data_IF_882345018957
#
_entry.id   IF_882345018957
#
_cell.length_a   1.000
_cell.length_b   1.000
_cell.length_c   1.000
_cell.angle_alpha   90.00
_cell.angle_beta   90.00
_cell.angle_gamma   90.00
#
_symmetry.space_group_name_H-M   'P 1'
#
loop_
_entity.id
_entity.type
_entity.pdbx_description
1 polymer ?
#
# COMPACT_ATOMS: atom_id res chain seq x y z
N UNK A 1 -11.84 6.96 -4.57
CA UNK A 1 -11.23 5.73 -3.60
C UNK A 1 -11.54 5.10 -5.57
N UNK A 2 -10.28 4.13 -5.88
CA UNK A 2 -10.50 3.38 -7.25
C UNK A 2 -11.81 2.37 -6.88
N UNK A 3 -12.43 2.82 -7.85
CA UNK A 3 -14.33 1.67 -7.78
C UNK A 3 -13.88 0.24 -7.70
N UNK A 4 -14.15 0.14 -6.13
CA UNK A 4 -14.22 -1.24 -5.21
C UNK A 4 -14.91 -2.33 -5.90
N UNK A 5 -14.52 -2.66 -7.30
CA UNK A 5 -15.74 -3.49 -7.80
C UNK A 5 -16.43 -2.68 -8.45
N UNK A 6 -17.24 -1.82 -7.76
CA UNK A 6 -18.86 -0.73 -8.29
C UNK A 6 -18.79 -0.36 -9.88
N UNK A 7 -17.03 -0.27 -10.30
CA UNK A 7 -17.30 0.74 -11.45
C UNK A 7 -16.54 -0.58 -12.59
N UNK A 8 -16.43 -1.82 -12.25
CA UNK A 8 -16.06 -3.02 -13.17
C UNK A 8 -17.83 -3.32 -13.62
N UNK A 9 -17.86 -3.69 -14.84
CA UNK A 9 -19.10 -3.96 -15.56
C UNK A 9 -19.38 -5.17 -14.23
N UNK A 10 -20.77 -5.27 -13.88
CA UNK A 10 -21.04 -6.41 -13.35
C UNK A 10 -20.92 -7.65 -13.77
N UNK A 11 -20.19 -8.26 -13.81
CA UNK A 11 -19.43 -10.07 -14.14
C UNK A 11 -21.10 -10.22 -14.65
N UNK A 12 -21.61 -11.47 -15.43
CA UNK A 12 -22.47 -11.92 -16.22
C UNK A 12 -23.49 -12.91 -14.91
N UNK A 13 -24.34 -12.52 -14.96
CA UNK A 13 -25.11 -13.18 -13.84
C UNK A 13 -25.02 -14.91 -13.63
N UNK A 14 -24.08 -15.63 -14.07
CA UNK A 14 -23.44 -17.16 -14.67
C UNK A 14 -22.77 -17.27 -14.11
N UNK A 15 -21.57 -15.89 -13.37
CA UNK A 15 -20.15 -16.01 -12.47
C UNK A 15 -20.65 -15.25 -10.79
N UNK A 16 -21.91 -15.29 -10.33
CA UNK A 16 -22.48 -15.22 -9.01
C UNK A 16 -21.85 -16.71 -8.35
N UNK A 17 -20.46 -16.69 -8.28
CA UNK A 17 -20.03 -18.21 -8.01
C UNK A 17 -20.74 -18.64 -6.58
N UNK A 18 -21.64 -19.83 -6.83
CA UNK A 18 -22.27 -20.03 -5.40
C UNK A 18 -21.61 -20.85 -4.15
N UNK A 19 -19.89 -20.76 -4.47
CA UNK A 19 -18.76 -21.56 -3.71
C UNK A 19 -18.20 -20.66 -2.94
N UNK A 20 -18.54 -19.20 -2.48
CA UNK A 20 -18.49 -18.22 -1.72
C UNK A 20 -19.23 -18.81 -0.54
N UNK A 21 -18.98 -19.47 0.33
CA UNK A 21 -19.69 -19.46 2.13
C UNK A 21 -19.88 -18.23 3.04
N UNK A 22 -18.96 -17.46 2.88
CA UNK A 22 -18.38 -16.34 3.83
C UNK A 22 -17.72 -15.30 3.23
N UNK A 23 -18.15 -13.97 3.34
CA UNK A 23 -16.86 -13.06 3.12
C UNK A 23 -16.86 -11.78 4.49
N UNK A 24 -15.44 -11.38 4.78
CA UNK A 24 -15.03 -10.85 5.69
C UNK A 24 -15.27 -9.25 5.33
N UNK A 25 -15.74 -8.58 6.26
CA UNK A 25 -15.87 -7.01 5.96
C UNK A 25 -15.40 -6.24 7.09
N UNK A 26 -14.67 -5.26 6.85
CA UNK A 26 -14.47 -4.20 8.28
C UNK A 26 -15.38 -3.47 8.92
N UNK A 27 -16.62 -3.09 8.22
CA UNK A 27 -17.15 -2.10 8.56
C UNK A 27 -18.76 -2.94 8.15
N UNK A 28 -19.60 -2.06 8.76
CA UNK A 28 -20.93 -2.05 7.89
C UNK A 28 -21.02 -1.04 6.65
N UNK A 29 -20.04 -0.15 6.28
CA UNK A 29 -19.80 0.60 5.40
C UNK A 29 -19.79 -0.53 4.25
N UNK A 30 -17.97 -0.96 4.66
CA UNK A 30 -17.28 -2.25 3.78
C UNK A 30 -17.93 -3.52 3.42
N UNK A 31 -18.91 -3.26 4.40
CA UNK A 31 -19.83 -4.87 3.84
C UNK A 31 -21.11 -4.57 2.90
N UNK A 32 -21.85 -3.32 3.12
CA UNK A 32 -22.62 -3.29 1.83
C UNK A 32 -21.98 -3.00 0.63
N UNK A 33 -20.50 -2.34 0.71
CA UNK A 33 -19.81 -2.19 -0.87
C UNK A 33 -19.53 -3.81 -1.46
N UNK A 34 -19.39 -4.67 -0.90
CA UNK A 34 -18.73 -6.03 -0.58
C UNK A 34 -19.79 -6.82 -1.18
N UNK A 35 -21.30 -7.07 -0.84
CA UNK A 35 -22.22 -7.09 -1.44
C UNK A 35 -23.12 -6.51 -2.33
N UNK A 36 -22.72 -5.64 -2.60
CA UNK A 36 -23.00 -4.76 -3.83
C UNK A 36 -21.98 -4.74 -4.93
N UNK A 37 -21.07 -4.99 -4.53
CA UNK A 37 -20.02 -5.06 -5.72
C UNK A 37 -19.99 -6.45 -6.37
N UNK A 38 -20.20 -7.35 -5.82
CA UNK A 38 -20.07 -8.99 -5.57
C UNK A 38 -21.56 -9.70 -5.38
N UNK A 39 -22.41 -9.10 -6.01
CA UNK A 39 -23.89 -10.00 -5.28
C UNK A 39 -23.69 -10.67 -4.65
N UNK A 40 -23.44 -10.41 -3.21
CA UNK A 40 -23.06 -11.26 -2.24
C UNK A 40 -24.40 -11.37 -1.57
N UNK A 41 -25.44 -11.99 -1.02
CA UNK A 41 -26.36 -11.99 -0.06
C UNK A 41 -25.69 -11.46 1.08
N UNK A 42 -26.13 -10.44 1.98
CA UNK A 42 -26.10 -10.11 3.33
C UNK A 42 -25.80 -10.77 4.05
N UNK A 43 -26.46 -11.86 4.43
CA UNK A 43 -25.72 -12.56 5.38
C UNK A 43 -24.71 -13.73 5.22
N UNK A 44 -24.35 -13.41 4.12
CA UNK A 44 -22.57 -14.06 3.83
C UNK A 44 -21.75 -13.20 3.94
N UNK A 45 -21.61 -11.75 4.75
CA UNK A 45 -21.07 -10.39 4.62
C UNK A 45 -20.73 -10.10 5.93
N UNK A 46 -19.71 -10.86 6.92
CA UNK A 46 -19.50 -10.59 8.37
C UNK A 46 -18.67 -9.91 8.49
N UNK A 47 -19.04 -8.83 9.62
CA UNK A 47 -18.48 -7.53 9.89
C UNK A 47 -17.32 -8.08 10.87
N UNK A 48 -16.27 -8.56 10.70
CA UNK A 48 -15.37 -9.15 11.43
C UNK A 48 -14.06 -8.40 11.51
N UNK A 49 -13.93 -7.36 10.79
CA UNK A 49 -12.64 -6.94 10.81
C UNK A 49 -11.47 -7.73 9.82
N UNK A 50 -10.09 -7.63 9.45
CA UNK A 50 -9.39 -8.10 9.25
C UNK A 50 -8.15 -9.41 9.58
N UNK A 51 -7.92 -10.51 9.60
CA UNK A 51 -7.04 -10.80 10.87
C UNK A 51 -5.76 -10.19 10.97
N UNK A 52 -5.34 -9.97 9.15
CA UNK A 52 -4.10 -9.33 9.34
C UNK A 52 -3.88 -8.00 9.78
N UNK A 53 -5.01 -7.17 10.78
CA UNK A 53 -4.86 -6.02 11.29
C UNK A 53 -5.03 -6.36 13.21
N UNK A 54 -4.99 -7.87 13.37
CA UNK A 54 -5.30 -8.55 14.62
C UNK A 54 -3.92 -7.32 15.55
N UNK A 55 -2.64 -7.69 14.49
CA UNK A 55 -1.51 -7.05 15.65
C UNK A 55 -1.35 -5.50 16.00
N UNK A 56 -2.13 -4.55 15.06
CA UNK A 56 -2.40 -3.36 15.64
C UNK A 56 -3.21 -3.08 16.81
N UNK A 57 -3.88 -4.31 17.54
CA UNK A 57 -4.76 -3.75 18.74
C UNK A 57 -3.66 -4.11 19.66
N UNK A 58 -3.66 -3.00 21.38
CA UNK A 58 -3.07 -3.73 22.16
C UNK A 58 -2.93 -4.40 22.93
N UNK A 59 -4.26 -5.57 22.79
CA UNK A 59 -4.38 -6.63 23.43
C UNK A 59 -4.03 -7.96 22.80
N UNK A 60 -3.10 -7.48 21.63
CA UNK A 60 -2.84 -8.93 20.52
C UNK A 60 -1.34 -8.31 20.03
N UNK A 61 -1.21 -6.78 20.28
CA UNK A 61 0.11 -6.27 19.77
C UNK A 61 1.19 -7.25 20.44
N UNK A 62 2.34 -8.31 19.74
CA UNK A 62 3.36 -8.85 20.35
C UNK A 62 4.41 -7.03 19.51
N UNK A 63 5.48 -6.75 20.68
CA UNK A 63 6.65 -6.34 19.82
C UNK A 63 6.74 -6.16 18.77
N UNK A 64 6.39 -5.46 17.45
CA UNK A 64 6.69 -5.23 16.03
C UNK A 64 7.98 -5.68 15.78
N UNK A 65 7.74 -6.50 15.29
CA UNK A 65 9.85 -7.33 14.26
C UNK A 65 10.37 -5.77 14.71
N UNK A 66 11.72 -6.07 15.41
CA UNK A 66 12.89 -5.12 15.06
C UNK A 66 13.17 -4.58 14.17
N UNK A 67 12.76 -4.04 13.65
CA UNK A 67 13.67 -3.49 12.21
C UNK A 67 14.95 -3.78 12.29
N UNK A 68 15.70 -4.64 12.08
CA UNK A 68 17.13 -4.91 12.55
C UNK A 68 17.92 -4.25 11.49
N UNK A 69 17.27 -4.13 10.65
CA UNK A 69 18.23 -3.11 9.28
C UNK A 69 18.00 -1.71 9.37
N UNK A 70 17.11 -0.88 10.45
CA UNK A 70 17.66 0.60 10.76
C UNK A 70 18.23 0.69 11.95
N UNK A 71 19.55 1.50 11.60
CA UNK A 71 20.05 1.68 13.07
C UNK A 71 19.66 2.46 14.00
N UNK A 72 18.64 1.83 15.15
CA UNK A 72 17.80 2.27 15.98
C UNK A 72 19.00 3.08 16.63
N UNK A 73 18.89 4.12 16.65
CA UNK A 73 19.35 5.45 17.87
C UNK A 73 17.95 5.13 18.45
N UNK A 74 18.04 5.10 19.85
CA UNK A 74 16.53 5.20 21.05
C UNK A 74 15.68 6.56 20.73
N UNK A 75 14.38 6.64 20.60
CA UNK A 75 13.69 7.81 20.60
C UNK A 75 13.66 7.87 19.15
N UNK A 76 13.85 7.39 18.09
CA UNK A 76 13.78 8.20 16.56
C UNK A 76 11.77 7.66 16.21
N UNK A 77 11.64 9.43 15.74
CA UNK A 77 10.17 9.16 15.08
C UNK A 77 10.37 8.58 13.35
N UNK A 78 9.44 7.78 12.97
CA UNK A 78 9.23 6.56 11.89
C UNK A 78 8.23 7.62 11.00
N UNK A 79 8.61 7.58 10.09
CA UNK A 79 7.29 8.10 8.84
C UNK A 79 7.44 7.11 8.02
N UNK A 80 6.18 6.35 7.81
CA UNK A 80 6.28 5.12 6.93
C UNK A 80 5.47 6.04 5.71
N UNK A 81 5.85 5.76 4.18
CA UNK A 81 5.74 6.03 2.82
C UNK A 81 5.43 5.32 2.45
N UNK A 82 4.48 4.86 1.47
CA UNK A 82 3.77 3.41 0.98
C UNK A 82 3.08 4.06 0.07
N UNK A 83 3.98 4.63 -1.15
CA UNK A 83 3.18 4.79 -2.48
C UNK A 83 2.35 3.90 -3.31
N UNK A 84 1.19 3.88 -3.98
CA UNK A 84 0.50 2.82 -4.47
C UNK A 84 1.24 2.90 -5.96
N UNK A 85 1.52 1.72 -6.53
CA UNK A 85 1.80 1.43 -7.93
C UNK A 85 0.79 2.18 -8.89
N UNK A 86 1.71 3.27 -10.13
CA UNK A 86 0.14 3.90 -10.85
C UNK A 86 1.16 3.46 -12.74
N UNK A 87 0.15 2.83 -12.97
CA UNK A 87 0.07 2.60 -14.30
C UNK A 87 0.34 3.51 -15.57
N UNK A 88 -0.13 5.21 -15.51
CA UNK A 88 0.22 5.81 -15.93
C UNK A 88 1.21 6.61 -16.62
N UNK A 89 2.12 5.93 -16.73
CA UNK A 89 3.25 6.02 -16.35
C UNK A 89 3.69 5.72 -17.78
N UNK A 90 3.37 4.12 -18.84
CA UNK A 90 3.99 3.75 -19.74
C UNK A 90 3.67 5.15 -21.29
N UNK A 91 4.03 5.88 -21.45
CA UNK A 91 4.01 6.48 -22.79
C UNK A 91 4.23 5.44 -23.77
N UNK A 92 3.18 5.75 -24.71
CA UNK A 92 3.60 5.16 -26.29
C UNK A 92 4.37 6.05 -26.69
N UNK A 93 5.67 5.50 -27.02
CA UNK A 93 6.72 6.69 -28.00
C UNK A 93 7.02 5.38 -29.22
N UNK A 94 6.52 6.18 -30.23
CA UNK A 94 6.84 5.01 -31.77
C UNK A 94 5.60 3.91 -31.49
N UNK A 95 4.43 3.62 -31.38
CA UNK A 95 4.31 2.66 -31.16
C UNK A 95 4.60 1.47 -30.48
N UNK A 96 5.54 1.70 -29.81
CA UNK A 96 5.89 0.73 -28.90
C UNK A 96 5.97 0.72 -26.89
N UNK A 97 5.43 0.08 -26.32
CA UNK A 97 5.44 0.05 -24.71
C UNK A 97 6.65 0.10 -24.36
N UNK A 98 6.99 1.79 -23.70
CA UNK A 98 8.03 2.28 -23.35
C UNK A 98 7.73 2.20 -21.30
N UNK A 99 8.28 1.16 -20.97
CA UNK A 99 8.01 0.60 -19.13
C UNK A 99 8.71 1.65 -18.61
N UNK A 100 7.56 3.41 -17.94
CA UNK A 100 7.95 4.39 -17.69
C UNK A 100 8.75 4.34 -16.09
N UNK A 101 9.19 3.37 -16.04
CA UNK A 101 10.18 3.00 -14.63
C UNK A 101 10.85 4.49 -14.36
N UNK A 102 11.36 5.60 -15.44
CA UNK A 102 11.75 6.80 -15.12
C UNK A 102 11.41 7.46 -14.56
N UNK A 103 9.96 7.65 -14.90
CA UNK A 103 9.05 8.49 -14.21
C UNK A 103 9.27 8.40 -12.60
N UNK A 104 8.80 7.27 -12.21
CA UNK A 104 8.68 7.31 -10.91
C UNK A 104 10.00 7.04 -10.02
N UNK A 105 10.86 6.59 -11.08
CA UNK A 105 12.63 6.76 -10.64
C UNK A 105 13.07 8.40 -9.94
N UNK A 106 12.71 9.10 -10.84
CA UNK A 106 13.09 10.09 -10.93
C UNK A 106 11.83 10.91 -9.73
N UNK A 107 11.27 10.75 -9.44
CA UNK A 107 10.02 11.32 -8.50
C UNK A 107 11.02 10.88 -7.46
N UNK A 108 11.29 9.54 -7.01
CA UNK A 108 11.63 9.40 -5.74
C UNK A 108 13.31 9.54 -5.40
N UNK A 109 13.86 9.68 -6.39
CA UNK A 109 15.31 10.17 -6.28
C UNK A 109 15.17 11.49 -6.14
N UNK A 110 14.02 12.57 -6.52
CA UNK A 110 13.63 13.61 -6.19
C UNK A 110 13.68 13.50 -4.63
N UNK A 111 12.50 12.86 -4.30
CA UNK A 111 12.31 12.76 -3.18
C UNK A 111 13.51 12.16 -1.91
N UNK A 112 14.21 11.28 -2.46
CA UNK A 112 15.67 10.95 -1.43
C UNK A 112 16.73 12.09 -1.65
N UNK A 113 16.75 12.96 -2.41
CA UNK A 113 18.19 13.99 -2.62
C UNK A 113 17.52 15.21 -2.37
N UNK A 114 16.09 15.53 -1.74
CA UNK A 114 15.27 16.44 -1.43
C UNK A 114 16.18 16.80 -0.08
N UNK A 115 16.98 18.06 -0.47
CA UNK A 115 17.63 18.43 1.40
C UNK A 115 16.96 19.21 2.28
N UNK A 116 15.43 20.00 1.98
CA UNK A 116 14.47 20.27 3.12
C UNK A 116 13.75 19.36 3.90
N UNK A 117 13.39 17.67 2.94
CA UNK A 117 12.99 16.92 3.47
C UNK A 117 13.70 16.12 4.65
N UNK A 118 15.51 16.30 4.24
CA UNK A 118 15.99 15.57 4.98
C UNK A 118 16.45 16.20 6.06
N UNK A 119 16.50 17.87 6.01
CA UNK A 119 16.53 18.58 7.40
C UNK A 119 15.49 18.36 8.10
N UNK A 120 14.81 18.80 7.86
CA UNK A 120 13.20 18.31 8.54
C UNK A 120 13.52 17.47 9.12
N UNK A 121 13.52 15.89 8.41
CA UNK A 121 13.61 14.69 9.25
C UNK A 121 14.81 14.52 10.54
N UNK A 122 15.79 15.48 10.00
CA UNK A 122 17.06 15.05 10.86
C UNK A 122 16.68 16.14 12.02
N UNK A 123 16.19 17.29 12.23
CA UNK A 123 15.48 18.14 13.01
C UNK A 123 14.96 17.59 13.76
N UNK A 124 14.13 16.79 13.71
CA UNK A 124 13.03 16.13 14.21
C UNK A 124 13.12 14.36 14.62
N UNK A 125 14.35 14.49 14.81
CA UNK A 125 15.14 12.93 15.06
C UNK A 125 14.29 11.77 14.55
N UNK A 126 13.92 12.08 13.13
CA UNK A 126 12.99 11.09 12.35
C UNK A 126 13.61 10.93 11.43
N UNK A 127 12.70 9.43 10.99
CA UNK A 127 13.84 8.30 9.74
C UNK A 127 12.11 8.18 8.78
N UNK A 128 12.75 8.14 7.32
CA UNK A 128 11.66 7.85 6.27
C UNK A 128 11.61 6.19 6.12
N UNK A 129 10.96 5.28 6.25
CA UNK A 129 10.61 3.96 5.85
C UNK A 129 9.57 4.10 4.54
N UNK A 130 10.52 3.82 3.46
CA UNK A 130 9.47 3.55 1.99
C UNK A 130 9.49 2.30 1.51
N UNK A 131 7.92 1.90 1.44
CA UNK A 131 7.97 0.40 1.29
C UNK A 131 6.99 0.57 -0.64
N UNK A 132 7.92 0.30 -1.20
CA UNK A 132 7.79 0.55 -2.82
C UNK A 132 7.20 -0.69 -3.00
N UNK A 133 6.37 -0.75 -4.78
CA UNK A 133 5.87 -1.61 -5.11
C UNK A 133 6.83 -2.91 -5.70
N UNK A 134 7.09 -4.20 -5.55
CA UNK A 134 7.89 -5.16 -5.71
C UNK A 134 8.56 -4.42 -7.34
N UNK A 135 7.94 -4.31 -8.13
CA UNK A 135 8.64 -3.96 -9.64
C UNK A 135 9.26 -2.54 -9.36
N UNK A 136 9.23 -1.52 -8.37
CA UNK A 136 9.73 -0.05 -8.27
C UNK A 136 10.97 -0.39 -7.55
N UNK A 137 10.54 -1.50 -6.57
CA UNK A 137 12.30 -1.70 -5.56
C UNK A 137 13.52 -1.90 -6.19
N UNK A 138 13.34 -2.62 -7.47
CA UNK A 138 14.45 -2.98 -8.50
C UNK A 138 15.32 -1.54 -9.06
N UNK A 139 15.03 -0.58 -8.85
CA UNK A 139 15.04 0.78 -9.34
C UNK A 139 16.04 1.45 -8.70
N UNK A 140 16.10 1.46 -7.72
CA UNK A 140 16.81 2.17 -6.20
C UNK A 140 18.02 1.47 -5.39
N UNK A 141 19.15 1.34 -5.79
CA UNK A 141 19.98 0.80 -4.90
C UNK A 141 21.20 1.83 -4.05
N UNK A 142 20.71 2.70 -4.56
CA UNK A 142 21.60 4.02 -3.36
C UNK A 142 20.81 4.93 -2.44
N UNK A 143 20.18 4.03 -1.59
CA UNK A 143 19.80 5.05 -0.43
C UNK A 143 20.28 5.05 0.92
N UNK A 144 20.45 6.18 1.62
CA UNK A 144 21.36 6.86 2.90
C UNK A 144 20.59 7.43 3.57
N UNK A 145 20.42 7.39 4.97
CA UNK A 145 20.10 7.96 6.19
C UNK A 145 19.69 9.44 5.91
N UNK A 146 18.59 9.68 6.02
CA UNK A 146 17.64 9.57 6.55
C UNK A 146 16.44 8.52 6.25
N UNK A 147 16.51 8.35 5.08
CA UNK A 147 15.67 7.14 4.29
C UNK A 147 16.30 5.97 4.13
N UNK A 148 15.38 4.72 4.27
CA UNK A 148 15.28 3.67 4.51
C UNK A 148 14.65 2.83 3.51
N UNK A 149 14.65 1.65 3.16
CA UNK A 149 13.46 0.59 2.14
C UNK A 149 12.96 -0.54 3.33
#
# INVERSE_FOLDING_TARGET
LKGVGLQCRPYPDDIMDSDNDLTIATSPFTANMMSTAFGLPKDKVLITGVPESDGLFPATSQPCMEFTDIPWKHNVRIVLYLPTWRENYSKIINGEYAPNNEIIEKELRALFNDQNIRHILTQNNAVMAVKLHPYSQVIIEDIHAPFYL
#
